data_IF_994053853080
#
_entry.id   IF_994053853080
#
_cell.length_a   1.000
_cell.length_b   1.000
_cell.length_c   1.000
_cell.angle_alpha   90.00
_cell.angle_beta   90.00
_cell.angle_gamma   90.00
#
_symmetry.space_group_name_H-M   'P 1'
#
loop_
_entity.id
_entity.type
_entity.pdbx_description
1 polymer ?
#
# COMPACT_ATOMS: atom_id res chain seq x y z
N UNK A 1 -24.95 -1.56 -20.01
CA UNK A 1 -23.80 -0.82 -20.20
C UNK A 1 -22.57 -1.16 -21.04
N UNK A 2 -22.88 -2.12 -22.22
CA UNK A 2 -22.06 -2.40 -22.99
C UNK A 2 -21.64 -1.93 -24.14
N UNK A 3 -22.71 -0.85 -24.13
CA UNK A 3 -22.77 0.02 -25.56
C UNK A 3 -22.35 1.21 -25.15
N UNK A 4 -21.84 1.54 -24.06
CA UNK A 4 -21.27 3.09 -24.10
C UNK A 4 -19.64 3.15 -24.32
N UNK A 5 -18.93 1.72 -24.53
CA UNK A 5 -17.62 1.22 -25.12
C UNK A 5 -16.82 0.86 -23.63
N UNK A 6 -16.03 -0.03 -24.17
CA UNK A 6 -14.75 -1.00 -23.09
C UNK A 6 -13.88 0.33 -23.44
N UNK A 7 -13.33 0.60 -22.58
CA UNK A 7 -11.89 1.61 -22.32
C UNK A 7 -11.52 2.39 -23.60
N UNK A 8 -12.71 3.65 -23.25
CA UNK A 8 -13.03 5.11 -24.29
C UNK A 8 -11.72 5.61 -23.54
N UNK A 9 -11.83 6.88 -24.38
CA UNK A 9 -10.77 8.04 -23.78
C UNK A 9 -11.43 8.96 -22.48
N UNK A 10 -12.91 9.14 -22.34
CA UNK A 10 -12.95 9.19 -20.35
C UNK A 10 -12.09 8.18 -19.85
N UNK A 11 -12.14 7.14 -19.88
CA UNK A 11 -11.76 6.14 -18.82
C UNK A 11 -10.80 5.70 -18.79
N UNK A 12 -9.90 6.45 -20.21
CA UNK A 12 -8.25 6.64 -19.91
C UNK A 12 -8.09 8.22 -18.83
N UNK A 13 -8.58 9.24 -19.57
CA UNK A 13 -8.77 10.20 -18.22
C UNK A 13 -8.68 10.08 -16.93
N UNK A 14 -9.44 9.36 -17.06
CA UNK A 14 -9.66 9.14 -15.66
C UNK A 14 -9.15 8.43 -14.68
N UNK A 15 -8.18 7.25 -15.62
CA UNK A 15 -7.10 6.74 -15.43
C UNK A 15 -5.89 7.48 -15.18
N UNK A 16 -5.53 8.03 -16.17
CA UNK A 16 -4.32 8.73 -15.66
C UNK A 16 -4.04 10.24 -15.17
N UNK A 17 -5.14 10.67 -15.13
CA UNK A 17 -5.52 12.09 -13.96
C UNK A 17 -5.77 11.82 -12.98
N UNK A 18 -6.66 10.50 -12.27
CA UNK A 18 -6.63 10.69 -10.93
C UNK A 18 -6.54 9.56 -10.48
N UNK A 19 -6.46 7.87 -10.92
CA UNK A 19 -6.25 6.72 -10.06
C UNK A 19 -4.63 7.07 -10.35
N UNK A 20 -4.04 7.14 -11.29
CA UNK A 20 -2.66 6.83 -10.98
C UNK A 20 -2.16 8.03 -10.01
N UNK A 21 -2.16 9.70 -9.97
CA UNK A 21 -2.09 10.14 -9.22
C UNK A 21 -2.20 9.68 -7.44
N UNK A 22 -3.34 9.23 -7.02
CA UNK A 22 -3.52 8.89 -5.93
C UNK A 22 -2.99 7.54 -5.64
N UNK A 23 -1.97 7.15 -6.72
CA UNK A 23 -1.14 6.23 -6.05
C UNK A 23 0.13 6.63 -5.09
N UNK A 24 0.27 7.97 -5.54
CA UNK A 24 1.68 8.86 -4.93
C UNK A 24 1.89 8.69 -3.36
N UNK A 25 0.78 8.77 -2.68
CA UNK A 25 0.42 9.09 -1.73
C UNK A 25 0.76 7.77 -0.46
N UNK A 26 0.71 6.78 -1.50
CA UNK A 26 1.00 5.40 -0.76
C UNK A 26 2.68 5.18 -1.21
N UNK A 27 3.09 6.07 -1.81
CA UNK A 27 4.76 5.63 -1.82
C UNK A 27 5.29 6.50 -0.53
N UNK A 28 4.52 7.76 -0.19
CA UNK A 28 4.62 8.03 1.29
C UNK A 28 4.93 7.32 2.55
N UNK A 29 3.76 6.59 1.94
CA UNK A 29 3.65 5.60 3.60
C UNK A 29 4.95 4.37 3.57
N UNK A 30 5.54 3.87 2.59
CA UNK A 30 6.29 3.04 2.35
C UNK A 30 7.60 4.00 3.04
N UNK A 31 8.03 4.93 2.86
CA UNK A 31 8.61 6.35 3.22
C UNK A 31 8.61 5.93 4.69
N UNK A 32 7.62 6.62 5.15
CA UNK A 32 7.71 6.05 7.04
C UNK A 32 8.04 4.82 7.73
N UNK A 33 8.39 3.90 7.02
CA UNK A 33 8.74 2.02 7.01
C UNK A 33 10.09 2.11 7.19
N UNK A 34 11.08 3.23 6.03
CA UNK A 34 12.13 3.35 6.39
C UNK A 34 12.78 3.64 6.99
N UNK A 35 11.98 4.83 7.39
CA UNK A 35 12.79 5.88 9.07
C UNK A 35 12.55 4.75 9.78
N UNK A 36 12.01 4.00 10.09
CA UNK A 36 11.99 3.14 11.00
C UNK A 36 13.67 1.60 10.52
N UNK A 37 13.64 1.40 9.76
CA UNK A 37 14.77 0.48 8.97
C UNK A 37 16.04 0.90 9.34
N UNK A 38 15.87 2.10 8.60
CA UNK A 38 17.27 2.76 8.44
C UNK A 38 17.79 2.69 10.09
N UNK A 39 19.34 2.15 10.52
CA UNK A 39 19.99 2.63 11.62
C UNK A 39 20.78 3.49 11.46
N UNK A 40 20.93 4.29 11.96
CA UNK A 40 21.59 5.91 11.41
C UNK A 40 23.27 5.70 12.13
N UNK A 41 23.90 6.10 11.46
CA UNK A 41 25.28 6.25 11.96
C UNK A 41 25.28 6.25 13.04
N UNK A 42 26.04 5.21 13.78
CA UNK A 42 26.44 5.00 15.21
C UNK A 42 27.85 5.29 15.81
N UNK A 43 28.70 5.83 16.83
CA UNK A 43 29.54 5.43 17.26
C UNK A 43 29.20 5.27 18.73
N UNK A 44 30.34 4.67 19.48
CA UNK A 44 30.34 4.69 20.79
C UNK A 44 30.63 5.76 21.72
N UNK A 45 29.78 5.57 22.31
CA UNK A 45 29.66 6.53 23.51
C UNK A 45 30.49 5.92 24.66
N UNK A 46 31.26 7.14 25.12
CA UNK A 46 32.47 7.00 26.17
C UNK A 46 31.87 7.96 27.34
N UNK A 47 31.47 7.15 28.68
CA UNK A 47 30.95 7.73 29.18
C UNK A 47 32.00 8.88 30.79
N UNK A 48 33.20 8.49 30.48
CA UNK A 48 34.45 9.21 30.57
C UNK A 48 34.35 10.67 30.53
N UNK A 49 34.01 11.31 29.32
CA UNK A 49 34.59 12.21 28.76
C UNK A 49 32.98 13.15 29.03
N UNK A 50 31.51 12.59 29.18
CA UNK A 50 30.43 13.15 29.79
C UNK A 50 30.92 14.40 30.65
N UNK A 51 31.87 13.70 31.86
CA UNK A 51 32.16 14.39 33.07
C UNK A 51 33.34 16.22 32.54
N UNK A 52 33.25 16.13 30.78
CA UNK A 52 34.57 17.30 31.03
C UNK A 52 33.96 17.88 29.92
N UNK A 53 32.37 18.25 29.09
CA UNK A 53 31.78 18.71 28.51
C UNK A 53 32.30 18.74 27.15
N UNK A 54 33.15 17.98 26.80
CA UNK A 54 33.18 18.33 25.13
C UNK A 54 32.48 18.23 24.06
N UNK A 55 32.83 18.50 22.92
CA UNK A 55 32.16 18.52 21.91
C UNK A 55 31.96 17.26 21.12
N UNK A 56 30.97 17.20 20.49
CA UNK A 56 30.46 15.57 19.90
C UNK A 56 31.56 15.77 19.17
N UNK A 57 31.73 16.46 18.01
CA UNK A 57 32.77 16.18 16.77
C UNK A 57 34.36 15.63 17.77
N UNK A 58 34.82 16.06 18.56
CA UNK A 58 35.74 15.96 18.82
C UNK A 58 36.04 14.64 19.11
N UNK A 59 35.11 13.72 20.15
CA UNK A 59 34.99 12.75 20.63
C UNK A 59 35.00 11.50 19.48
N UNK A 60 34.10 11.95 18.51
CA UNK A 60 34.63 11.22 17.25
C UNK A 60 35.89 11.14 16.37
N UNK A 61 36.47 11.78 16.64
CA UNK A 61 38.32 12.06 15.68
C UNK A 61 39.02 11.17 16.71
N UNK A 62 38.99 11.34 18.25
CA UNK A 62 40.12 10.74 18.91
C UNK A 62 39.40 9.06 19.43
N UNK A 63 38.44 8.61 19.48
CA UNK A 63 38.43 7.51 20.47
C UNK A 63 37.32 6.85 19.82
N UNK A 64 36.90 6.32 18.04
CA UNK A 64 36.17 5.89 17.37
C UNK A 64 37.56 4.92 16.69
N UNK A 65 37.75 3.74 17.09
CA UNK A 65 38.62 3.32 15.54
C UNK A 65 37.94 2.97 14.60
N UNK A 66 38.82 3.51 13.54
CA UNK A 66 38.60 3.45 12.11
C UNK A 66 38.65 1.80 11.58
N UNK A 67 37.93 1.60 10.63
CA UNK A 67 38.23 0.21 9.92
C UNK A 67 39.09 0.60 8.93
N UNK A 68 40.50 0.08 8.76
CA UNK A 68 41.53 0.41 7.72
C UNK A 68 41.14 -0.54 6.77
N UNK A 69 41.27 -0.39 5.67
CA UNK A 69 41.73 -0.70 4.35
C UNK A 69 39.97 -0.97 3.39
N UNK A 70 39.72 0.24 2.90
CA UNK A 70 39.62 0.83 1.30
C UNK A 70 39.01 2.53 1.11
N UNK A 71 39.92 2.73 0.63
CA UNK A 71 39.99 4.04 -0.08
C UNK A 71 38.15 4.37 -0.72
N UNK A 72 37.60 5.68 0.54
CA UNK A 72 36.48 5.58 0.21
C UNK A 72 35.89 5.24 0.73
N UNK A 73 35.42 4.34 2.28
CA UNK A 73 34.02 4.41 2.50
C UNK A 73 34.49 4.12 4.42
N UNK A 74 33.89 5.32 5.31
CA UNK A 74 33.86 5.34 6.94
C UNK A 74 32.83 4.54 7.26
N UNK A 75 33.53 3.61 7.65
CA UNK A 75 32.74 2.44 8.46
C UNK A 75 33.69 2.25 10.13
N UNK A 76 33.18 2.10 10.81
CA UNK A 76 32.99 2.27 12.38
C UNK A 76 33.43 0.64 12.62
N UNK A 77 34.14 0.47 14.01
CA UNK A 77 33.64 -0.72 14.77
C UNK A 77 33.13 -0.98 15.34
N UNK A 78 32.48 -2.16 15.37
CA UNK A 78 30.80 -2.57 16.25
C UNK A 78 30.95 -2.30 18.11
N UNK A 79 30.18 -1.30 18.55
CA UNK A 79 30.22 -1.20 19.81
C UNK A 79 29.15 -1.97 20.39
N UNK A 80 29.50 -2.55 21.59
CA UNK A 80 28.67 -3.23 22.72
C UNK A 80 27.55 -2.15 23.16
N UNK A 81 26.35 -3.46 22.98
CA UNK A 81 25.00 -2.56 23.34
C UNK A 81 24.50 -1.46 23.54
N UNK A 82 25.65 -1.33 25.09
CA UNK A 82 25.46 -0.32 26.19
C UNK A 82 25.86 0.66 26.05
N UNK A 83 26.64 1.22 24.62
CA UNK A 83 27.93 2.36 24.94
C UNK A 83 27.23 2.68 23.01
N UNK A 84 26.14 2.52 21.95
CA UNK A 84 26.32 2.83 21.03
C UNK A 84 25.21 4.51 21.39
N UNK A 85 25.70 5.39 20.60
CA UNK A 85 25.37 6.72 20.31
C UNK A 85 25.05 6.93 18.90
N UNK A 86 24.02 7.45 18.24
CA UNK A 86 23.57 7.47 16.91
C UNK A 86 23.29 8.84 17.33
N UNK A 87 22.92 9.51 15.71
CA UNK A 87 22.65 10.60 15.14
C UNK A 87 21.02 10.75 15.54
N UNK A 88 20.02 9.80 15.41
CA UNK A 88 18.79 9.32 16.42
C UNK A 88 19.01 8.61 17.36
N UNK A 89 19.24 8.63 18.85
CA UNK A 89 19.48 7.55 19.85
C UNK A 89 18.30 6.58 19.70
N UNK A 90 18.06 5.76 19.08
CA UNK A 90 16.81 4.44 19.22
C UNK A 90 17.27 3.60 20.41
N UNK A 91 17.33 3.14 21.61
CA UNK A 91 17.17 2.58 22.72
C UNK A 91 16.70 1.28 22.40
N UNK A 92 16.62 0.06 22.30
CA UNK A 92 16.03 -1.20 21.90
C UNK A 92 14.85 -0.84 23.34
N UNK A 93 15.36 -0.30 24.32
CA UNK A 93 14.27 -0.17 25.44
C UNK A 93 13.14 0.25 24.96
N UNK A 94 13.22 1.35 24.16
CA UNK A 94 12.31 2.32 23.37
C UNK A 94 11.87 2.09 22.05
N UNK A 95 12.28 1.02 21.70
CA UNK A 95 11.37 0.91 19.98
C UNK A 95 10.49 1.07 19.88
N UNK A 96 9.43 0.63 21.23
CA UNK A 96 7.94 1.03 20.95
C UNK A 96 7.55 2.50 20.46
N UNK A 97 8.69 3.52 20.91
CA UNK A 97 8.58 4.85 20.42
C UNK A 97 8.98 5.21 19.24
N UNK A 98 9.05 4.10 18.08
CA UNK A 98 8.92 4.22 16.88
C UNK A 98 7.45 3.84 15.97
N UNK A 99 7.19 2.62 16.37
CA UNK A 99 6.18 2.23 16.31
C UNK A 99 4.44 2.95 16.93
N UNK A 100 4.79 4.24 17.69
CA UNK A 100 3.78 5.13 18.40
C UNK A 100 3.76 5.85 16.78
N UNK A 101 4.54 7.28 16.26
CA UNK A 101 4.16 7.63 15.18
C UNK A 101 3.33 6.97 14.08
N UNK A 102 3.58 5.62 13.80
CA UNK A 102 3.21 4.74 12.95
C UNK A 102 1.67 4.90 13.54
N UNK A 103 1.19 4.20 14.53
CA UNK A 103 0.29 4.54 14.84
C UNK A 103 -0.46 5.30 15.18
N UNK A 104 -0.12 6.46 15.23
CA UNK A 104 -0.77 8.03 15.44
C UNK A 104 -1.05 8.78 14.29
N UNK A 105 -0.07 8.00 13.40
CA UNK A 105 -0.57 7.76 11.56
C UNK A 105 -1.90 7.43 11.42
N UNK A 106 -1.83 6.02 11.48
CA UNK A 106 -3.03 5.34 10.88
C UNK A 106 -4.02 6.03 11.86
N UNK A 107 -4.60 6.57 13.20
CA UNK A 107 -5.21 6.79 14.12
C UNK A 107 -5.71 8.66 13.52
N UNK A 108 -5.21 8.69 12.75
CA UNK A 108 -5.92 9.85 11.74
C UNK A 108 -5.43 11.44 12.70
N UNK A 109 -4.80 11.49 14.26
CA UNK A 109 -4.46 12.59 14.76
C UNK A 109 -3.29 13.07 14.79
N UNK A 110 -3.30 14.26 13.19
CA UNK A 110 -1.75 14.80 13.46
C UNK A 110 -1.39 15.74 14.50
N UNK A 111 -0.52 15.47 15.51
CA UNK A 111 0.55 16.95 15.46
C UNK A 111 0.96 16.55 16.35
N UNK A 112 1.08 15.31 17.48
CA UNK A 112 1.69 15.44 18.62
C UNK A 112 3.56 15.01 18.78
N UNK A 113 4.01 14.26 18.15
CA UNK A 113 5.44 13.97 17.51
C UNK A 113 6.28 14.44 16.86
N UNK A 114 6.01 15.99 16.48
CA UNK A 114 7.50 16.81 15.63
C UNK A 114 8.28 17.61 16.24
N UNK A 115 8.30 17.41 17.70
CA UNK A 115 9.39 18.35 18.21
C UNK A 115 10.64 17.66 18.56
N UNK A 116 11.06 17.05 18.16
CA UNK A 116 12.47 16.46 17.66
C UNK A 116 13.46 16.13 16.39
N UNK A 117 12.65 15.61 15.42
CA UNK A 117 13.24 14.79 14.07
C UNK A 117 12.91 15.89 13.08
N UNK A 118 14.44 16.40 12.68
CA UNK A 118 14.64 16.36 11.02
C UNK A 118 13.58 17.73 10.09
N UNK A 119 14.40 18.47 9.89
CA UNK A 119 13.74 19.15 8.40
C UNK A 119 13.15 18.52 7.39
N UNK A 120 13.84 17.13 6.87
CA UNK A 120 12.91 15.88 6.45
C UNK A 120 11.59 15.76 6.10
N UNK A 121 11.74 15.01 7.52
CA UNK A 121 10.36 15.12 8.35
C UNK A 121 9.28 15.98 7.84
N UNK A 122 9.43 17.39 8.17
CA UNK A 122 8.53 18.85 8.00
C UNK A 122 8.43 18.29 6.39
N UNK A 123 9.08 18.57 5.51
CA UNK A 123 8.96 19.13 4.16
C UNK A 123 7.86 17.56 3.57
N UNK A 124 8.23 16.30 4.23
CA UNK A 124 7.42 15.36 4.01
C UNK A 124 5.95 15.50 4.20
N UNK A 125 5.90 16.24 5.36
CA UNK A 125 4.14 16.53 6.04
C UNK A 125 3.89 16.98 4.79
N UNK A 126 4.39 18.30 4.72
CA UNK A 126 3.72 19.62 3.72
C UNK A 126 3.37 18.81 2.27
N UNK A 127 4.29 18.32 1.81
CA UNK A 127 4.09 17.51 0.94
C UNK A 127 2.86 16.53 0.77
N UNK A 128 2.42 15.82 1.68
CA UNK A 128 1.60 15.48 1.99
C UNK A 128 -0.10 16.05 2.15
N UNK A 129 0.22 17.42 2.36
CA UNK A 129 -0.64 18.22 2.71
C UNK A 129 -1.34 18.86 1.21
N UNK A 130 -0.19 19.07 0.49
CA UNK A 130 -0.34 19.86 -0.57
C UNK A 130 -0.88 18.88 -1.43
N UNK A 131 -0.40 17.33 -1.25
CA UNK A 131 -0.61 16.42 -2.17
C UNK A 131 -2.49 15.89 -2.10
N UNK A 132 -2.54 15.78 -0.47
CA UNK A 132 -4.11 15.82 0.04
C UNK A 132 -4.50 16.80 -0.92
N UNK A 133 -4.38 17.85 -0.66
CA UNK A 133 -5.68 19.23 -1.38
C UNK A 133 -5.93 19.48 -2.51
N UNK A 134 -4.65 18.95 -3.15
CA UNK A 134 -4.43 18.72 -5.31
C UNK A 134 -5.43 17.57 -5.43
N UNK A 135 -5.44 16.47 -4.62
CA UNK A 135 -6.50 15.01 -4.54
C UNK A 135 -8.09 15.86 -4.73
N UNK A 136 -8.24 16.77 -3.45
CA UNK A 136 -9.57 17.58 -3.24
C UNK A 136 -10.45 17.92 -4.29
N UNK A 137 -9.26 18.91 -4.97
CA UNK A 137 -9.38 19.29 -5.90
C UNK A 137 -10.02 18.74 -7.32
N UNK A 138 -9.05 17.88 -7.49
CA UNK A 138 -9.26 16.70 -8.30
C UNK A 138 -10.77 16.27 -8.42
N UNK A 139 -10.67 15.71 -7.20
CA UNK A 139 -12.22 15.06 -6.68
C UNK A 139 -13.22 15.49 -7.07
N UNK A 140 -13.20 16.62 -6.85
CA UNK A 140 -13.96 18.17 -7.13
C UNK A 140 -14.88 18.30 -8.33
N UNK A 141 -13.63 18.10 -9.54
CA UNK A 141 -14.05 17.64 -10.83
C UNK A 141 -14.50 16.66 -11.26
N UNK A 142 -14.49 15.64 -10.68
CA UNK A 142 -15.56 13.83 -11.58
C UNK A 142 -16.52 14.10 -10.60
N UNK A 143 -17.36 13.50 -11.80
CA UNK A 143 -18.88 13.16 -10.88
C UNK A 143 -19.02 12.46 -10.35
N UNK A 144 -19.90 11.80 -9.54
CA UNK A 144 -20.25 11.22 -8.68
C UNK A 144 -20.38 9.21 -8.95
N UNK A 145 -20.03 8.50 -8.22
CA UNK A 145 -19.61 6.88 -8.89
C UNK A 145 -21.08 6.49 -9.09
N UNK A 146 -21.30 5.76 -10.47
CA UNK A 146 -22.55 5.40 -11.14
C UNK A 146 -23.02 4.85 -9.65
N UNK A 147 -22.59 3.84 -8.97
CA UNK A 147 -23.47 2.65 -7.85
C UNK A 147 -23.82 3.69 -6.93
N UNK A 148 -23.31 4.86 -6.56
CA UNK A 148 -23.53 5.41 -5.18
C UNK A 148 -25.11 6.36 -6.34
N UNK A 149 -24.99 6.76 -7.02
CA UNK A 149 -26.31 7.53 -8.26
C UNK A 149 -27.59 6.39 -8.16
N UNK A 150 -27.23 5.15 -8.24
CA UNK A 150 -28.21 3.51 -8.61
C UNK A 150 -28.86 3.78 -6.91
N UNK A 151 -27.57 3.60 -5.89
CA UNK A 151 -28.02 3.43 -4.34
C UNK A 151 -28.59 4.44 -4.13
N UNK A 152 -28.97 5.60 -4.58
CA UNK A 152 -29.39 6.96 -4.16
C UNK A 152 -30.93 7.45 -4.68
N UNK A 153 -31.12 6.31 -6.22
CA UNK A 153 -32.42 7.11 -7.03
C UNK A 153 -32.10 8.19 -7.68
N UNK A 154 -30.95 9.10 -7.91
CA UNK A 154 -30.61 9.80 -8.92
C UNK A 154 -30.50 9.80 -10.26
N UNK A 155 -31.50 9.52 -10.64
CA UNK A 155 -31.78 8.41 -12.50
C UNK A 155 -31.60 9.82 -13.05
N UNK A 156 -31.56 10.81 -12.92
CA UNK A 156 -31.21 12.09 -13.92
C UNK A 156 -29.66 12.16 -14.06
N UNK A 157 -29.10 12.14 -13.01
CA UNK A 157 -27.53 12.20 -12.98
C UNK A 157 -26.81 10.98 -13.51
N UNK A 158 -27.14 9.66 -13.28
CA UNK A 158 -26.65 8.83 -14.26
C UNK A 158 -27.00 9.09 -15.67
N UNK A 159 -28.12 9.62 -16.40
CA UNK A 159 -28.44 10.09 -17.71
C UNK A 159 -27.79 10.68 -18.39
N UNK A 160 -27.59 12.09 -17.61
CA UNK A 160 -26.55 13.16 -17.45
C UNK A 160 -24.69 12.31 -17.94
N UNK A 161 -24.84 11.77 -16.91
CA UNK A 161 -23.43 11.35 -16.66
C UNK A 161 -22.79 10.18 -17.87
N UNK A 162 -23.87 9.44 -18.46
CA UNK A 162 -23.68 8.59 -19.64
C UNK A 162 -24.02 9.46 -20.56
N UNK A 163 -24.45 10.21 -20.77
CA UNK A 163 -24.03 11.11 -21.97
C UNK A 163 -22.85 12.17 -22.06
N UNK A 164 -22.40 12.34 -20.88
CA UNK A 164 -21.22 12.82 -21.23
C UNK A 164 -20.05 11.80 -21.30
N UNK A 165 -20.03 10.65 -20.74
CA UNK A 165 -19.29 9.29 -21.19
C UNK A 165 -19.13 9.07 -23.27
N UNK A 166 -20.53 9.03 -22.99
CA UNK A 166 -20.50 9.03 -24.75
C UNK A 166 -20.32 10.22 -25.78
N UNK A 167 -20.44 11.67 -25.51
CA UNK A 167 -19.80 12.50 -25.89
C UNK A 167 -18.76 12.22 -25.74
N UNK A 168 -17.79 12.55 -25.08
CA UNK A 168 -16.65 12.25 -24.75
C UNK A 168 -15.96 10.82 -25.79
N UNK A 169 -16.26 9.73 -25.40
CA UNK A 169 -16.32 9.03 -25.93
C UNK A 169 -16.49 8.48 -27.67
N UNK A 170 -16.88 9.82 -28.44
CA UNK A 170 -17.79 10.09 -29.48
C UNK A 170 -18.11 8.72 -30.11
N UNK A 171 -19.08 8.01 -29.10
CA UNK A 171 -20.54 6.98 -29.26
C UNK A 171 -21.55 7.69 -29.70
N UNK A 172 -22.30 7.04 -30.62
CA UNK A 172 -23.81 7.97 -30.97
C UNK A 172 -25.07 6.49 -30.07
N UNK A 173 -25.25 7.79 -29.27
CA UNK A 173 -26.74 7.09 -28.71
C UNK A 173 -27.94 7.01 -29.41
N UNK A 174 -28.44 5.96 -29.37
CA UNK A 174 -29.76 5.67 -29.82
C UNK A 174 -30.77 7.14 -29.46
N UNK A 175 -31.69 7.55 -29.86
CA UNK A 175 -32.44 7.88 -29.39
C UNK A 175 -33.69 7.23 -27.77
N UNK A 176 -33.58 5.87 -28.31
CA UNK A 176 -34.54 5.00 -27.22
C UNK A 176 -33.61 4.90 -26.09
N UNK A 177 -32.28 4.94 -26.19
CA UNK A 177 -31.34 4.98 -25.06
C UNK A 177 -31.63 5.12 -23.75
N UNK A 178 -31.55 6.29 -23.67
CA UNK A 178 -32.21 7.07 -22.51
C UNK A 178 -33.30 6.33 -21.51
N UNK A 179 -34.58 5.26 -22.75
CA UNK A 179 -35.90 5.01 -22.10
C UNK A 179 -35.31 3.49 -21.64
N UNK A 180 -33.82 3.18 -22.67
CA UNK A 180 -33.86 1.89 -22.20
C UNK A 180 -33.22 1.01 -20.60
N UNK A 181 -32.16 2.73 -20.48
CA UNK A 181 -31.47 2.97 -19.27
C UNK A 181 -32.15 3.04 -18.08
N UNK A 182 -32.67 3.87 -18.04
CA UNK A 182 -33.74 4.35 -17.21
C UNK A 182 -34.80 2.97 -16.21
N UNK A 183 -34.73 2.53 -17.52
CA UNK A 183 -35.68 0.97 -17.25
C UNK A 183 -35.44 0.15 -16.58
N UNK A 184 -34.00 -0.04 -17.02
CA UNK A 184 -33.19 -0.97 -15.75
C UNK A 184 -32.48 -0.43 -14.63
N UNK A 185 -32.06 0.79 -14.49
CA UNK A 185 -31.86 1.71 -13.14
C UNK A 185 -32.65 1.80 -12.18
N UNK A 186 -34.40 1.18 -12.95
CA UNK A 186 -35.39 1.42 -12.04
C UNK A 186 -35.80 0.17 -11.16
N UNK A 187 -35.31 -1.31 -12.10
CA UNK A 187 -35.52 -2.34 -12.04
C UNK A 187 -34.27 -2.67 -10.82
N UNK A 188 -33.32 -1.96 -10.82
CA UNK A 188 -31.86 -2.17 -9.48
C UNK A 188 -32.51 -1.42 -8.95
N UNK A 189 -32.77 -0.10 -8.51
CA UNK A 189 -33.10 0.22 -7.54
C UNK A 189 -34.13 -0.32 -6.78
N UNK A 190 -35.17 -0.79 -6.95
CA UNK A 190 -36.44 -1.29 -6.71
C UNK A 190 -35.92 -3.13 -5.91
N UNK A 191 -35.26 -3.76 -6.69
CA UNK A 191 -34.35 -4.49 -5.82
C UNK A 191 -33.55 -4.66 -4.69
N UNK A 192 -33.06 -3.57 -4.94
CA UNK A 192 -31.97 -2.81 -3.74
C UNK A 192 -33.18 -2.43 -2.44
N UNK A 193 -34.00 -1.73 -2.94
CA UNK A 193 -35.31 -1.08 -1.70
C UNK A 193 -35.62 -2.35 -1.39
N UNK A 194 -35.94 -3.38 -1.76
CA UNK A 194 -36.60 -4.36 -1.49
C UNK A 194 -35.62 -5.58 -0.23
N UNK A 195 -34.03 -5.12 -0.94
CA UNK A 195 -33.08 -5.54 0.14
C UNK A 195 -33.26 -4.65 1.21
N UNK A 196 -33.14 -3.73 1.50
CA UNK A 196 -33.01 -2.85 2.50
C UNK A 196 -34.31 -2.79 3.81
N UNK A 197 -35.26 -2.94 2.98
CA UNK A 197 -36.77 -3.04 3.81
C UNK A 197 -36.65 -4.60 4.37
N UNK A 198 -35.62 -5.57 4.17
CA UNK A 198 -35.47 -6.81 4.92
C UNK A 198 -34.68 -6.80 6.39
N UNK A 199 -33.99 -5.34 6.29
CA UNK A 199 -33.10 -5.38 7.10
C UNK A 199 -33.68 -4.49 8.46
N UNK A 200 -33.53 -5.67 9.55
CA UNK A 200 -33.30 -5.49 10.86
C UNK A 200 -32.86 -5.01 12.15
N UNK A 201 -31.38 -5.85 11.26
CA UNK A 201 -30.33 -6.00 12.75
C UNK A 201 -28.99 -5.03 11.48
N UNK A 202 -27.99 -4.83 12.73
CA UNK A 202 -27.24 -4.56 12.12
C UNK A 202 -26.36 -5.22 10.80
N UNK A 203 -26.12 -4.87 10.13
CA UNK A 203 -25.78 -5.39 8.11
C UNK A 203 -24.61 -6.43 8.21
N UNK A 204 -23.86 -6.11 9.44
CA UNK A 204 -23.00 -7.15 9.30
C UNK A 204 -22.89 -8.32 10.16
N UNK A 205 -24.08 -8.27 11.21
CA UNK A 205 -24.24 -9.81 11.86
C UNK A 205 -24.98 -10.75 10.81
N UNK A 206 -26.20 -9.54 10.08
CA UNK A 206 -27.14 -10.56 9.35
C UNK A 206 -26.38 -11.07 8.10
N UNK A 207 -25.48 -10.68 7.53
CA UNK A 207 -24.40 -10.74 6.40
C UNK A 207 -23.90 -12.68 6.59
N UNK A 208 -23.29 -12.33 7.91
CA UNK A 208 -22.81 -13.69 8.68
C UNK A 208 -24.04 -14.81 8.66
N UNK A 209 -25.46 -14.43 8.67
CA UNK A 209 -26.10 -14.99 9.64
C UNK A 209 -26.74 -16.12 7.90
N UNK A 210 -26.69 -15.90 6.64
CA UNK A 210 -27.16 -16.12 5.43
C UNK A 210 -26.34 -17.11 4.91
N UNK A 211 -26.96 -18.45 4.71
CA UNK A 211 -26.56 -19.54 4.01
C UNK A 211 -25.11 -19.21 3.13
N UNK A 212 -24.27 -19.73 3.10
CA UNK A 212 -23.00 -20.18 2.34
C UNK A 212 -22.34 -18.15 2.32
N UNK A 213 -22.91 -17.42 2.98
CA UNK A 213 -22.14 -15.98 2.58
C UNK A 213 -20.69 -15.75 3.69
N UNK A 214 -21.02 -16.50 5.40
CA UNK A 214 -19.79 -16.43 5.98
C UNK A 214 -18.48 -17.07 5.62
N UNK A 215 -18.37 -18.44 4.47
CA UNK A 215 -17.42 -19.08 3.75
C UNK A 215 -16.59 -17.68 2.71
N UNK A 216 -17.95 -17.37 2.12
CA UNK A 216 -17.45 -16.08 1.25
C UNK A 216 -16.50 -15.00 1.59
N UNK A 217 -17.27 -14.77 2.98
CA UNK A 217 -16.83 -13.49 3.66
C UNK A 217 -15.37 -14.21 4.48
N UNK A 218 -15.30 -15.10 4.82
CA UNK A 218 -13.60 -15.67 5.76
C UNK A 218 -12.56 -15.85 4.71
N UNK A 219 -12.76 -16.60 3.35
CA UNK A 219 -12.54 -16.47 2.11
C UNK A 219 -11.72 -15.14 1.94
N UNK A 220 -12.41 -14.13 1.58
CA UNK A 220 -12.16 -12.94 1.08
C UNK A 220 -11.39 -12.26 2.44
N UNK A 221 -11.65 -12.03 3.22
CA UNK A 221 -10.93 -11.70 4.37
C UNK A 221 -9.27 -12.60 4.15
N UNK A 222 -9.66 -14.15 4.72
CA UNK A 222 -8.42 -14.33 4.33
C UNK A 222 -7.47 -13.86 2.93
N UNK A 223 -7.82 -13.55 1.85
CA UNK A 223 -6.91 -13.58 0.75
C UNK A 223 -6.40 -12.29 1.13
N UNK A 224 -7.41 -11.12 2.00
CA UNK A 224 -6.73 -9.48 1.81
C UNK A 224 -5.50 -9.58 3.22
N UNK A 225 -5.47 -10.77 4.12
CA UNK A 225 -4.61 -10.87 5.03
C UNK A 225 -3.33 -11.14 4.29
N UNK A 226 -3.13 -12.66 3.56
CA UNK A 226 -2.34 -12.82 2.75
C UNK A 226 -1.65 -12.08 1.60
N UNK A 227 -2.35 -11.06 1.07
CA UNK A 227 -2.25 -10.11 -0.08
C UNK A 227 -1.48 -8.53 0.75
N UNK A 228 -2.04 -8.47 2.00
CA UNK A 228 -1.42 -7.29 2.68
C UNK A 228 -0.16 -7.60 3.46
N UNK A 229 0.08 -8.75 4.32
CA UNK A 229 1.10 -9.20 4.17
C UNK A 229 2.27 -9.70 3.24
N UNK A 230 2.32 -10.05 2.61
CA UNK A 230 2.91 -10.23 1.60
C UNK A 230 3.52 -9.36 0.50
N UNK A 231 2.61 -8.05 0.13
CA UNK A 231 3.00 -7.01 -0.39
C UNK A 231 3.80 -6.13 0.44
N UNK A 232 3.79 -5.73 1.78
CA UNK A 232 4.69 -5.62 2.68
C UNK A 232 5.77 -6.49 3.07
N UNK A 233 5.69 -7.42 3.19
CA UNK A 233 7.21 -8.20 2.95
C UNK A 233 7.91 -8.22 2.00
N UNK A 234 7.24 -8.58 0.89
CA UNK A 234 8.45 -8.42 -0.29
C UNK A 234 8.94 -6.96 -0.67
N UNK A 235 7.92 -5.83 -0.38
CA UNK A 235 8.74 -4.01 0.11
C UNK A 235 9.95 -4.05 0.93
N UNK A 236 9.43 -5.04 2.15
CA UNK A 236 10.64 -5.14 3.59
C UNK A 236 12.34 -5.54 2.85
N UNK A 237 11.35 -7.11 1.81
CA UNK A 237 13.38 -7.64 1.60
C UNK A 237 14.05 -6.89 0.57
N UNK A 238 12.86 -6.40 -0.23
CA UNK A 238 13.60 -5.22 -1.24
C UNK A 238 14.64 -3.92 -1.17
N UNK A 239 14.04 -3.59 0.23
CA UNK A 239 14.79 -2.18 0.92
C UNK A 239 16.22 -3.32 1.47
N UNK A 240 16.18 -4.06 2.21
CA UNK A 240 16.98 -4.82 3.09
C UNK A 240 18.08 -5.46 2.13
N UNK A 241 17.79 -5.68 0.90
CA UNK A 241 18.70 -6.34 0.45
C UNK A 241 19.73 -5.11 -0.74
N UNK A 242 18.35 -4.24 -0.94
CA UNK A 242 19.14 -2.81 -1.67
C UNK A 242 19.93 -2.06 -0.40
N UNK A 243 20.18 -1.92 1.15
CA UNK A 243 20.86 -1.65 1.73
C UNK A 243 22.15 -2.57 2.06
N UNK A 244 22.04 -3.84 1.42
CA UNK A 244 23.04 -5.09 2.00
C UNK A 244 23.83 -4.47 0.28
N UNK A 245 23.65 -4.01 -0.39
CA UNK A 245 24.41 -3.67 -1.39
C UNK A 245 25.53 -2.95 -1.17
N UNK A 246 25.41 -1.77 -0.55
CA UNK A 246 26.62 -0.51 0.39
C UNK A 246 26.83 0.69 -0.49
N UNK A 247 25.71 0.72 -1.21
CA UNK A 247 25.66 2.18 -2.23
C UNK A 247 25.18 2.99 -1.54
N UNK A 248 25.08 3.21 -0.60
CA UNK A 248 24.55 4.48 0.06
C UNK A 248 22.82 4.95 -0.35
N UNK A 249 22.36 4.29 -1.42
CA UNK A 249 21.39 4.96 -1.86
C UNK A 249 19.58 4.21 -1.55
N UNK A 250 19.80 5.14 -0.77
CA UNK A 250 18.23 5.17 -0.06
C UNK A 250 16.88 5.01 -0.79
N UNK A 251 17.38 5.71 -2.36
CA UNK A 251 16.10 6.18 -3.52
C UNK A 251 15.61 4.87 -4.23
N UNK A 252 17.38 4.07 -4.26
CA UNK A 252 16.92 2.74 -5.67
C UNK A 252 15.82 1.78 -5.10
N UNK A 253 15.79 1.25 -3.88
CA UNK A 253 14.67 0.27 -3.48
C UNK A 253 13.33 1.02 -4.12
N UNK A 254 12.91 2.23 -3.85
CA UNK A 254 11.85 3.35 -3.88
C UNK A 254 11.40 2.83 -5.64
N UNK A 255 12.14 3.30 -6.18
CA UNK A 255 12.09 3.67 -7.40
C UNK A 255 12.05 1.67 -8.20
N UNK A 256 12.46 1.04 -7.66
CA UNK A 256 12.50 -0.39 -8.05
C UNK A 256 10.99 -0.68 -7.17
N UNK A 257 10.19 -0.20 -6.47
CA UNK A 257 8.64 -1.00 -5.84
C UNK A 257 7.76 0.21 -6.53
N UNK A 258 8.43 1.47 -7.33
CA UNK A 258 7.08 2.51 -8.23
C UNK A 258 6.99 1.58 -9.50
N UNK A 259 8.20 1.15 -10.06
CA UNK A 259 8.14 0.58 -11.24
C UNK A 259 7.36 -1.01 -10.97
N UNK A 260 7.48 -1.66 -10.19
CA UNK A 260 7.12 -3.17 -9.90
C UNK A 260 5.57 -2.76 -9.84
N UNK A 261 5.01 -1.82 -8.97
CA UNK A 261 3.37 -1.28 -8.92
C UNK A 261 2.92 -0.98 -10.27
N UNK A 262 3.49 -0.16 -10.90
CA UNK A 262 3.27 0.35 -12.73
C UNK A 262 3.28 -1.10 -13.05
N UNK A 263 4.12 -1.36 -13.48
CA UNK A 263 3.98 -3.04 -13.96
C UNK A 263 3.22 -3.80 -13.95
N UNK A 264 2.77 -4.05 -12.32
CA UNK A 264 1.55 -5.00 -11.72
C UNK A 264 0.38 -4.43 -12.40
N UNK A 265 -0.12 -2.99 -12.28
CA UNK A 265 -1.23 -2.17 -13.27
C UNK A 265 -1.65 -2.88 -14.49
N UNK A 266 -0.19 -2.56 -15.50
CA UNK A 266 -0.02 -3.23 -16.87
C UNK A 266 -0.78 -4.60 -17.26
N UNK A 267 0.60 -5.54 -16.23
CA UNK A 267 -0.14 -7.09 -16.26
C UNK A 267 -1.32 -6.90 -15.88
N UNK A 268 -1.94 -6.77 -14.69
CA UNK A 268 -3.39 -6.79 -14.56
C UNK A 268 -4.25 -6.09 -15.87
N UNK A 269 -4.37 -5.63 -16.01
CA UNK A 269 -5.26 -4.90 -17.21
C UNK A 269 -4.66 -6.09 -18.40
N UNK A 270 -3.67 -6.68 -18.91
CA UNK A 270 -3.35 -7.61 -20.14
C UNK A 270 -4.01 -8.74 -19.74
N UNK A 271 -3.94 -9.24 -18.56
CA UNK A 271 -4.32 -10.65 -18.13
C UNK A 271 -5.97 -11.00 -17.68
N UNK A 272 -6.46 -9.83 -16.80
CA UNK A 272 -7.83 -9.70 -16.72
C UNK A 272 -8.36 -9.93 -18.32
N UNK A 273 -8.51 -9.27 -19.15
CA UNK A 273 -9.11 -8.93 -20.82
C UNK A 273 -8.93 -10.90 -21.36
N UNK A 274 -7.80 -10.87 -21.05
CA UNK A 274 -7.64 -12.19 -21.50
C UNK A 274 -8.20 -13.84 -20.99
N UNK A 275 -7.56 -13.87 -19.93
CA UNK A 275 -7.87 -14.89 -18.92
C UNK A 275 -9.25 -14.54 -17.78
N UNK A 276 -9.59 -13.61 -17.40
CA UNK A 276 -10.43 -13.62 -16.62
C UNK A 276 -9.60 -13.65 -15.32
N UNK A 277 -10.55 -12.74 -13.69
CA UNK A 277 -10.29 -12.53 -12.76
C UNK A 277 -10.03 -13.29 -11.94
N UNK A 278 -10.13 -14.70 -11.97
CA UNK A 278 -10.14 -16.07 -10.96
C UNK A 278 -8.50 -16.77 -11.41
N UNK A 279 -8.44 -17.30 -13.04
CA UNK A 279 -7.04 -17.04 -13.27
C UNK A 279 -6.24 -16.34 -13.04
N UNK A 280 -6.42 -15.02 -13.35
CA UNK A 280 -5.48 -13.67 -13.35
C UNK A 280 -5.00 -13.66 -11.84
N UNK A 281 -5.54 -13.82 -10.76
CA UNK A 281 -5.39 -14.10 -9.70
C UNK A 281 -4.59 -15.44 -8.98
N UNK A 282 -4.97 -16.79 -9.45
CA UNK A 282 -4.32 -17.94 -8.95
C UNK A 282 -3.12 -18.08 -9.83
N UNK A 283 -2.80 -17.58 -11.17
CA UNK A 283 -1.63 -17.55 -11.78
C UNK A 283 -0.64 -16.66 -10.84
N UNK A 284 -1.22 -15.32 -11.09
CA UNK A 284 -0.27 -14.48 -10.19
C UNK A 284 0.37 -14.60 -9.11
N UNK A 285 -0.39 -14.98 -7.97
CA UNK A 285 0.17 -15.57 -6.67
C UNK A 285 1.31 -17.09 -6.91
N UNK A 286 0.41 -17.99 -8.03
CA UNK A 286 1.71 -19.16 -7.92
C UNK A 286 2.93 -18.70 -8.47
N UNK A 287 3.16 -17.10 -9.56
CA UNK A 287 4.32 -16.72 -9.97
C UNK A 287 4.91 -16.15 -9.13
N UNK A 288 4.09 -15.48 -8.01
CA UNK A 288 5.04 -14.51 -6.98
C UNK A 288 5.44 -15.49 -5.93
N UNK A 289 4.89 -16.46 -5.19
CA UNK A 289 5.69 -17.81 -4.60
C UNK A 289 6.65 -18.43 -5.39
N UNK A 290 6.66 -18.63 -6.80
CA UNK A 290 7.39 -19.33 -7.47
C UNK A 290 8.99 -18.79 -7.07
N UNK A 291 8.69 -17.18 -7.66
CA UNK A 291 9.93 -15.82 -7.80
C UNK A 291 10.34 -15.79 -6.45
N UNK A 292 9.89 -15.83 -5.01
CA UNK A 292 10.52 -15.46 -4.14
C UNK A 292 10.80 -16.83 -3.25
N UNK A 293 10.51 -18.15 -3.79
CA UNK A 293 10.86 -19.70 -3.56
C UNK A 293 12.49 -19.57 -4.54
N UNK A 294 12.36 -19.07 -5.45
CA UNK A 294 14.03 -19.30 -6.10
C UNK A 294 15.22 -18.16 -5.33
N UNK A 295 14.59 -17.24 -5.02
CA UNK A 295 15.26 -15.93 -4.33
C UNK A 295 16.09 -17.45 -3.25
N UNK A 296 15.25 -18.00 -2.22
CA UNK A 296 15.92 -18.82 -1.63
C UNK A 296 17.06 -19.72 -1.73
N UNK A 297 17.12 -20.03 -3.42
CA UNK A 297 18.07 -20.84 -3.76
C UNK A 297 19.78 -20.07 -4.03
N UNK A 298 19.41 -18.34 -4.06
CA UNK A 298 20.55 -17.91 -4.88
C UNK A 298 21.66 -17.98 -3.63
N UNK A 299 22.78 -17.99 -3.88
CA UNK A 299 23.69 -17.75 -2.99
C UNK A 299 24.08 -15.89 -2.94
N UNK A 300 24.25 -16.27 -1.57
CA UNK A 300 24.30 -14.84 -0.23
C UNK A 300 25.15 -13.89 -1.34
N UNK A 301 26.27 -14.14 -2.26
CA UNK A 301 27.03 -13.53 -2.77
C UNK A 301 26.17 -12.60 -4.32
N UNK A 302 25.02 -13.33 -4.47
CA UNK A 302 24.17 -12.47 -5.82
C UNK A 302 22.94 -11.23 -5.10
N UNK A 303 23.65 -10.50 -4.34
CA UNK A 303 22.30 -9.56 -3.72
C UNK A 303 21.41 -9.00 -5.14
N UNK A 304 22.04 -8.17 -5.87
CA UNK A 304 21.46 -8.21 -7.18
C UNK A 304 20.26 -9.29 -7.73
N UNK A 305 20.81 -10.23 -7.44
CA UNK A 305 19.50 -11.14 -8.40
C UNK A 305 18.61 -11.54 -7.20
N UNK A 306 18.17 -11.43 -6.09
CA UNK A 306 17.36 -11.24 -5.06
C UNK A 306 16.34 -10.37 -5.19
N UNK A 307 16.79 -8.92 -5.53
CA UNK A 307 16.33 -7.93 -5.32
C UNK A 307 15.62 -8.08 -6.81
N UNK A 308 15.50 -9.07 -8.23
CA UNK A 308 15.32 -9.01 -9.28
C UNK A 308 14.23 -9.99 -8.71
N UNK A 309 14.30 -11.16 -8.35
CA UNK A 309 13.58 -11.98 -8.09
C UNK A 309 12.24 -11.52 -7.08
N UNK A 310 12.54 -10.82 -6.09
CA UNK A 310 11.69 -9.90 -4.82
C UNK A 310 10.90 -8.86 -5.92
N UNK A 311 11.58 -7.88 -6.49
CA UNK A 311 10.52 -7.17 -7.67
C UNK A 311 9.98 -7.91 -8.35
N UNK A 312 10.24 -9.15 -9.02
CA UNK A 312 9.05 -9.99 -9.44
C UNK A 312 8.45 -10.13 -9.16
N UNK A 313 8.30 -11.14 -7.74
CA UNK A 313 7.29 -11.69 -7.45
C UNK A 313 6.52 -10.12 -6.73
N UNK A 314 6.73 -9.15 -6.16
CA UNK A 314 5.84 -8.28 -5.82
C UNK A 314 5.47 -7.77 -7.31
N UNK A 315 5.83 -7.84 -8.64
CA UNK A 315 5.04 -7.24 -9.63
C UNK A 315 3.58 -8.13 -10.01
N UNK A 316 4.09 -9.49 -9.68
CA UNK A 316 2.58 -10.48 -10.06
C UNK A 316 1.80 -10.18 -8.50
N UNK A 317 2.44 -10.11 -7.53
CA UNK A 317 1.49 -10.11 -6.42
C UNK A 317 0.64 -8.97 -6.21
N UNK A 318 1.11 -7.78 -6.79
CA UNK A 318 0.12 -6.57 -6.81
C UNK A 318 -0.82 -6.65 -7.86
N UNK A 319 -0.51 -7.18 -9.32
CA UNK A 319 -0.99 -7.48 -10.46
C UNK A 319 -2.58 -8.45 -9.35
N UNK A 320 -2.18 -9.36 -8.85
CA UNK A 320 -3.52 -10.64 -8.03
C UNK A 320 -4.38 -9.23 -6.92
N UNK A 321 -3.87 -8.38 -6.59
CA UNK A 321 -4.13 -7.69 -5.37
C UNK A 321 -5.22 -6.99 -6.40
N UNK A 322 -4.37 -5.76 -7.46
CA UNK A 322 -5.60 -5.20 -8.02
C UNK A 322 -6.87 -6.06 -8.46
N UNK A 323 -6.87 -7.22 -8.78
CA UNK A 323 -7.47 -8.25 -9.15
C UNK A 323 -9.04 -8.71 -8.38
N UNK A 324 -8.14 -8.91 -7.23
CA UNK A 324 -8.96 -9.28 -5.63
C UNK A 324 -10.08 -7.90 -5.23
N UNK A 325 -9.57 -6.84 -5.39
CA UNK A 325 -10.19 -5.84 -5.31
C UNK A 325 -11.34 -5.52 -6.49
N UNK A 326 -11.34 -5.95 -7.82
CA UNK A 326 -12.09 -5.88 -8.30
C UNK A 326 -13.21 -7.31 -8.24
N UNK A 327 -12.50 -8.18 -8.05
CA UNK A 327 -13.63 -9.74 -8.06
C UNK A 327 -14.06 -9.80 -6.57
N UNK A 328 -13.65 -8.97 -5.92
CA UNK A 328 -14.35 -8.73 -4.29
C UNK A 328 -15.95 -7.94 -4.48
N UNK A 329 -15.63 -6.90 -5.36
CA UNK A 329 -16.81 -6.25 -6.05
C UNK A 329 -17.89 -6.46 -6.45
N UNK A 330 -17.55 -7.44 -7.77
CA UNK A 330 -18.62 -8.24 -8.31
C UNK A 330 -19.04 -9.73 -7.21
N UNK A 331 -18.80 -9.94 -6.91
CA UNK A 331 -19.13 -10.74 -5.80
C UNK A 331 -20.04 -11.37 -4.52
N UNK A 332 -19.92 -9.45 -3.74
CA UNK A 332 -20.21 -9.39 -2.72
C UNK A 332 -21.75 -8.26 -3.41
N UNK A 333 -23.04 -8.85 -2.90
CA UNK A 333 -24.37 -7.67 -2.97
C UNK A 333 -23.86 -6.35 -2.93
N UNK A 334 -24.34 -5.30 -3.48
CA UNK A 334 -24.37 -3.77 -2.91
C UNK A 334 -24.32 -3.58 -1.66
N UNK A 335 -25.48 -4.04 -0.93
CA UNK A 335 -25.43 -3.45 0.49
C UNK A 335 -24.70 -3.91 1.43
N UNK A 336 -24.30 -5.50 1.53
CA UNK A 336 -23.38 -5.60 2.27
C UNK A 336 -21.86 -5.51 2.09
N UNK A 337 -21.59 -4.69 0.96
CA UNK A 337 -20.41 -4.73 0.37
C UNK A 337 -19.17 -4.27 0.98
N UNK A 338 -19.78 -2.69 1.06
CA UNK A 338 -18.88 -2.04 1.66
C UNK A 338 -18.74 -2.29 3.27
N UNK A 339 -19.44 -2.48 3.74
CA UNK A 339 -19.28 -3.09 5.18
C UNK A 339 -18.10 -4.27 5.49
N UNK A 340 -18.48 -5.18 4.72
CA UNK A 340 -17.93 -6.75 4.83
C UNK A 340 -16.14 -6.10 4.45
N UNK A 341 -15.98 -5.43 3.09
CA UNK A 341 -14.54 -5.16 2.72
C UNK A 341 -14.11 -4.04 4.14
N UNK A 342 -14.99 -3.03 4.55
CA UNK A 342 -13.96 -2.35 5.48
C UNK A 342 -13.96 -3.48 6.67
N UNK A 343 -14.37 -4.03 7.05
CA UNK A 343 -14.45 -5.44 8.00
C UNK A 343 -12.79 -6.42 7.15
N UNK A 344 -12.82 -6.63 6.02
CA UNK A 344 -11.27 -7.63 5.85
C UNK A 344 -10.36 -6.58 5.77
N UNK A 345 -10.63 -5.39 5.25
CA UNK A 345 -9.41 -4.29 5.52
C UNK A 345 -8.82 -4.26 7.00
N UNK A 346 -10.23 -3.98 7.85
CA UNK A 346 -9.56 -3.42 9.42
C UNK A 346 -8.37 -4.72 9.86
N UNK A 347 -9.17 -5.77 9.34
CA UNK A 347 -8.54 -7.48 9.97
C UNK A 347 -7.35 -7.43 9.21
N UNK A 348 -7.21 -6.85 7.92
CA UNK A 348 -5.56 -6.86 7.44
C UNK A 348 -4.67 -6.05 7.78
N UNK A 349 -5.34 -4.54 8.42
CA UNK A 349 -4.07 -3.75 8.38
C UNK A 349 -4.21 -3.93 10.57
N UNK A 350 -5.13 -5.02 11.15
CA UNK A 350 -4.13 -5.29 12.28
C UNK A 350 -3.26 -6.45 12.09
N UNK A 351 -3.56 -7.40 11.07
CA UNK A 351 -2.41 -8.39 10.60
C UNK A 351 -0.84 -7.68 10.28
N UNK A 352 -1.02 -6.99 9.85
CA UNK A 352 0.02 -5.46 9.23
C UNK A 352 0.86 -5.31 10.34
N UNK A 353 0.31 -5.07 11.58
CA UNK A 353 0.78 -4.68 12.67
C UNK A 353 1.86 -5.72 13.22
N UNK A 354 1.25 -6.69 13.02
CA UNK A 354 2.35 -7.87 13.16
C UNK A 354 3.58 -8.48 12.32
N UNK A 355 4.03 -7.86 11.35
CA UNK A 355 4.72 -8.09 10.45
C UNK A 355 6.18 -7.07 10.57
N UNK A 356 6.13 -6.37 11.06
CA UNK A 356 7.67 -5.95 11.70
C UNK A 356 8.21 -6.63 12.73
N UNK A 357 7.20 -6.64 13.86
CA UNK A 357 7.60 -7.96 15.29
C UNK A 357 7.91 -9.04 14.63
N UNK A 358 7.34 -9.84 13.86
CA UNK A 358 8.16 -11.04 13.51
C UNK A 358 9.24 -11.13 12.68
N UNK A 359 9.82 -9.90 12.10
CA UNK A 359 10.73 -9.58 11.15
C UNK A 359 12.07 -9.00 12.63
N UNK A 360 11.61 -8.47 13.46
CA UNK A 360 12.57 -8.18 14.62
C UNK A 360 12.85 -9.62 15.20
N UNK A 361 11.54 -10.47 16.06
CA UNK A 361 11.93 -11.68 16.09
C UNK A 361 13.13 -12.20 15.73
N UNK A 362 12.83 -11.97 14.39
CA UNK A 362 14.07 -13.03 13.45
C UNK A 362 15.23 -12.77 13.32
N UNK A 363 15.74 -11.37 13.49
CA UNK A 363 16.64 -10.87 13.85
C UNK A 363 17.31 -11.39 15.07
N UNK A 364 16.76 -11.05 15.88
CA UNK A 364 17.21 -11.37 17.16
C UNK A 364 17.60 -12.65 17.72
N UNK A 365 16.62 -13.66 16.76
CA UNK A 365 17.15 -15.29 17.17
C UNK A 365 18.53 -15.59 16.41
N UNK A 366 18.80 -14.80 15.46
CA UNK A 366 20.08 -15.27 15.21
C UNK A 366 21.34 -14.67 15.73
N UNK A 367 20.92 -13.43 16.46
CA UNK A 367 21.86 -13.17 17.37
C UNK A 367 22.68 -13.45 18.32
#
# INVERSE_FOLDING_TARGET
MVKVGDYGKYQKLMLWFVLFPSQLPYLCQIYSHLFMSITPDHWCKVSLLDAYNVTDHFNRHLFVPKKDNVLHSLQYEQCFNDYKKAKWDLVCDRAFIQTIPIIVFFSGTLELTSQQKGAQVLLLCELWRNIGALLLVLISLFPESPKWLIMNERIEDIDKLVRDIATTNVTLLSPDFSIALRRRIRVECALQTELKAQQKHSLLIQSLSLPKMPLKVITICLLYITHSITDIGFTYYIIEFSESRGNGDIYFPFLVVIISNFMALVIARITLKRFGRKYTMTFGDILSALFSLMCAFVKHKDINLCIIYFASAKVFQSSSQYCLFIWSQELLPIPYYYSIIGLCETVSQLALISVPLIIFYSICSTL
#
